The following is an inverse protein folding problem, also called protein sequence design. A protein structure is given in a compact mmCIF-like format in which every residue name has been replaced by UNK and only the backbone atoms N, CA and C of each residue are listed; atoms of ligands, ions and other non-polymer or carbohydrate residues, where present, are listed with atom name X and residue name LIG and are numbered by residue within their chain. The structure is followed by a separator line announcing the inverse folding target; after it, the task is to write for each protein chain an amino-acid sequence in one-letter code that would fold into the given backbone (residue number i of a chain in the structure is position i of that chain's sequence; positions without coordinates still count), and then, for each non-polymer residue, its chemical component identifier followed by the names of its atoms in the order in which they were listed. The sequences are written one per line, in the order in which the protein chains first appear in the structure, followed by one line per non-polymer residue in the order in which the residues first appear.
data_IF_928633438003
#
_entry.id   IF_928633438003
#
_cell.length_a   1.000
_cell.length_b   1.000
_cell.length_c   1.000
_cell.angle_alpha   90.00
_cell.angle_beta   90.00
_cell.angle_gamma   90.00
#
_symmetry.space_group_name_H-M   'P 1'
#
loop_
_entity.id
_entity.type
_entity.pdbx_description
1 polymer ?
#
# COMPACT_ATOMS: atom_id res chain seq x y z
N UNK A 1 7.05 -28.59 19.04
CA UNK A 1 6.46 -27.84 20.90
C UNK A 1 6.80 -26.89 21.29
N UNK A 2 7.06 -25.86 19.83
CA UNK A 2 6.44 -24.14 20.18
C UNK A 2 5.76 -23.76 19.62
N UNK A 3 4.88 -24.39 19.07
CA UNK A 3 3.54 -24.04 18.32
C UNK A 3 2.50 -23.13 19.59
N UNK A 4 2.16 -22.48 19.45
CA UNK A 4 1.21 -21.71 20.46
C UNK A 4 -0.28 -21.44 19.60
N UNK A 5 -1.04 -22.63 20.03
CA UNK A 5 -2.60 -22.21 19.43
C UNK A 5 -3.49 -21.40 20.40
N UNK A 6 -4.07 -20.17 19.80
CA UNK A 6 -4.43 -19.31 20.27
C UNK A 6 -6.25 -19.54 19.63
N UNK A 7 -7.12 -19.61 20.47
CA UNK A 7 -8.44 -19.73 19.97
C UNK A 7 -9.45 -18.27 20.58
N UNK A 8 -9.01 -16.82 20.16
CA UNK A 8 -9.97 -16.14 20.60
C UNK A 8 -11.64 -16.38 20.94
N UNK A 9 -11.72 -15.93 21.90
CA UNK A 9 -13.46 -15.59 21.96
C UNK A 9 -14.02 -14.40 21.05
N UNK A 10 -15.22 -14.72 20.54
CA UNK A 10 -15.78 -13.58 19.89
C UNK A 10 -15.66 -12.39 19.78
N UNK A 11 -14.99 -11.90 21.53
CA UNK A 11 -15.56 -10.55 21.61
C UNK A 11 -14.15 -9.48 21.29
N UNK A 12 -13.45 -10.16 21.31
CA UNK A 12 -11.84 -9.12 19.99
C UNK A 12 -12.47 -8.93 19.06
N UNK A 13 -12.84 -7.46 18.48
CA UNK A 13 -12.46 -6.58 17.21
C UNK A 13 -12.95 -5.40 17.42
N UNK A 14 -14.05 -5.21 18.34
CA UNK A 14 -14.59 -4.01 18.14
C UNK A 14 -14.24 -2.58 18.89
N UNK A 15 -13.06 -3.06 19.69
CA UNK A 15 -11.87 -1.61 20.23
C UNK A 15 -11.66 -0.41 18.94
N UNK A 16 -12.58 0.35 18.96
CA UNK A 16 -12.35 1.59 17.83
C UNK A 16 -10.73 2.52 18.26
N UNK A 17 -10.31 2.43 19.28
CA UNK A 17 -9.19 3.04 19.64
C UNK A 17 -7.77 2.29 19.00
N UNK A 18 -6.61 2.87 19.01
CA UNK A 18 -5.37 2.30 19.36
C UNK A 18 -4.68 3.04 20.59
N UNK A 19 -4.21 2.10 21.41
CA UNK A 19 -3.29 2.47 22.04
C UNK A 19 -1.84 2.96 21.77
N UNK A 20 -0.62 3.95 22.37
CA UNK A 20 0.57 3.53 22.08
C UNK A 20 1.07 4.11 23.54
N UNK A 21 1.94 3.48 23.95
CA UNK A 21 3.00 4.33 25.14
C UNK A 21 3.64 5.00 25.14
N UNK A 22 4.00 6.13 26.01
CA UNK A 22 4.67 6.92 25.52
C UNK A 22 5.71 7.88 26.92
N UNK A 23 6.71 7.49 26.76
CA UNK A 23 7.19 7.78 28.49
C UNK A 23 6.72 7.27 29.22
N UNK A 24 6.23 8.12 30.52
CA UNK A 24 5.30 7.72 31.63
C UNK A 24 3.88 8.00 31.37
N UNK A 25 3.30 7.75 29.66
CA UNK A 25 1.71 8.07 29.64
C UNK A 25 1.93 7.15 28.14
N UNK A 26 0.19 7.14 28.03
CA UNK A 26 0.03 7.22 26.58
C UNK A 26 -0.88 7.68 25.38
N UNK A 27 -0.54 7.20 24.83
CA UNK A 27 -1.58 8.21 23.45
C UNK A 27 -2.39 6.88 22.89
N UNK A 28 -3.72 7.63 22.94
CA UNK A 28 -4.51 7.36 22.69
C UNK A 28 -5.23 7.57 21.51
N UNK A 29 -5.60 7.06 20.26
CA UNK A 29 -6.17 7.63 18.33
C UNK A 29 -7.50 6.92 18.16
N UNK A 30 -8.33 7.35 17.51
CA UNK A 30 -9.26 6.08 16.41
C UNK A 30 -8.59 5.71 16.00
N UNK A 31 -9.08 4.06 15.61
CA UNK A 31 -8.22 3.00 14.57
C UNK A 31 -8.95 4.01 13.67
N UNK A 32 -7.54 3.83 12.44
CA UNK A 32 -7.63 4.16 11.33
C UNK A 32 -8.43 2.97 10.26
N UNK A 33 -9.39 3.68 9.93
CA UNK A 33 -10.39 2.73 8.80
C UNK A 33 -9.92 2.75 7.61
N UNK A 34 -9.68 1.57 6.41
CA UNK A 34 -8.92 1.69 5.52
C UNK A 34 -10.19 1.34 4.09
N UNK A 35 -11.25 1.31 4.78
CA UNK A 35 -12.44 1.30 3.99
C UNK A 35 -12.93 1.62 2.56
N UNK A 36 -13.58 1.10 1.80
CA UNK A 36 -13.46 2.05 0.54
C UNK A 36 -14.45 3.46 0.36
N UNK A 37 -13.49 4.33 0.58
CA UNK A 37 -13.92 5.53 0.38
C UNK A 37 -14.20 6.10 -1.36
N UNK A 38 -15.11 7.23 -1.54
CA UNK A 38 -14.65 7.83 -3.21
C UNK A 38 -13.13 7.51 -3.82
N UNK A 39 -13.00 6.39 -3.81
CA UNK A 39 -12.01 6.28 -4.57
C UNK A 39 -12.01 7.01 -6.14
N UNK A 40 -10.71 7.75 -6.49
CA UNK A 40 -10.93 8.39 -8.15
C UNK A 40 -9.60 7.67 -8.37
N UNK A 41 -9.96 7.64 -10.07
CA UNK A 41 -8.96 6.92 -10.94
C UNK A 41 -8.55 8.19 -11.61
N UNK A 42 -7.49 8.59 -11.18
CA UNK A 42 -6.74 10.19 -11.83
C UNK A 42 -5.90 9.87 -13.51
N UNK A 43 -5.90 8.65 -13.76
CA UNK A 43 -4.84 8.18 -14.89
C UNK A 43 -6.40 8.20 -16.15
N UNK A 44 -5.90 8.31 -17.21
CA UNK A 44 -6.06 7.43 -18.56
C UNK A 44 -6.41 5.67 -18.37
N UNK A 45 -5.65 5.03 -17.93
CA UNK A 45 -5.49 3.72 -17.94
C UNK A 45 -6.43 3.71 -16.62
N UNK A 46 -7.51 2.53 -16.98
CA UNK A 46 -8.50 2.46 -15.83
C UNK A 46 -8.34 0.54 -15.69
N UNK A 47 -8.84 0.51 -14.07
CA UNK A 47 -8.38 -0.75 -13.63
C UNK A 47 -9.63 -1.96 -14.17
N UNK A 48 -8.93 -3.16 -14.47
CA UNK A 48 -10.12 -3.94 -15.03
C UNK A 48 -11.16 -4.60 -13.58
N UNK A 49 -11.83 -5.40 -13.94
CA UNK A 49 -12.37 -6.18 -12.96
C UNK A 49 -11.53 -6.75 -12.02
N UNK A 50 -10.73 -7.58 -12.53
CA UNK A 50 -9.57 -8.72 -12.19
C UNK A 50 -9.32 -7.72 -10.96
N UNK A 51 -9.10 -6.41 -11.26
CA UNK A 51 -7.58 -6.11 -10.81
C UNK A 51 -8.08 -5.11 -9.29
N UNK A 52 -9.91 -5.51 -9.20
CA UNK A 52 -10.30 -4.51 -7.97
C UNK A 52 -9.73 -5.84 -7.13
N UNK A 53 -9.66 -6.92 -6.83
CA UNK A 53 -9.37 -7.60 -5.75
C UNK A 53 -7.91 -7.31 -4.99
N UNK A 54 -6.78 -7.27 -6.09
CA UNK A 54 -5.49 -7.17 -5.86
C UNK A 54 -5.51 -5.25 -5.21
N UNK A 55 -6.06 -4.53 -5.70
CA UNK A 55 -6.42 -3.10 -5.07
C UNK A 55 -6.71 -3.12 -4.26
N UNK A 56 -7.50 -3.72 -3.44
CA UNK A 56 -8.56 -3.72 -2.22
C UNK A 56 -6.95 -4.43 -1.41
N UNK A 57 -6.90 -5.60 -1.73
CA UNK A 57 -6.33 -6.52 -1.18
C UNK A 57 -4.60 -5.76 -0.29
N UNK A 58 -3.82 -5.16 -1.38
CA UNK A 58 -3.09 -4.27 -1.12
C UNK A 58 -3.14 -2.77 -0.38
N UNK A 59 -4.71 -1.97 -0.58
CA UNK A 59 -4.99 -1.26 0.41
C UNK A 59 -4.95 -1.56 1.65
N UNK A 60 -6.04 -2.76 2.38
CA UNK A 60 -6.24 -3.38 3.42
C UNK A 60 -4.91 -3.39 3.95
N UNK A 61 -4.24 -4.00 3.63
CA UNK A 61 -2.58 -4.73 3.72
C UNK A 61 -1.65 -3.29 4.30
N UNK A 62 -1.64 -3.05 3.02
CA UNK A 62 -0.14 -1.03 3.18
C UNK A 62 -0.76 -0.51 4.48
N UNK A 63 -1.98 -0.41 5.36
CA UNK A 63 -1.77 0.31 6.58
C UNK A 63 -1.81 -0.62 7.49
N UNK A 64 -1.58 -1.72 7.94
CA UNK A 64 -0.97 -2.82 8.66
C UNK A 64 0.41 -2.61 8.42
N UNK A 65 1.19 -2.33 7.87
CA UNK A 65 2.71 -2.24 7.47
C UNK A 65 3.35 -0.94 8.49
N UNK A 66 4.54 -1.09 8.72
CA UNK A 66 5.20 0.28 9.18
C UNK A 66 5.20 0.93 7.94
N UNK A 67 5.25 2.65 8.03
CA UNK A 67 5.46 3.56 7.45
C UNK A 67 7.03 3.80 7.22
N UNK A 68 7.96 4.05 6.14
CA UNK A 68 6.85 4.31 4.42
C UNK A 68 6.51 2.50 4.10
N UNK A 69 5.36 2.35 3.84
CA UNK A 69 5.21 1.35 3.22
C UNK A 69 5.09 1.32 1.91
N UNK A 70 4.95 0.02 1.03
CA UNK A 70 4.47 -0.07 -0.07
C UNK A 70 4.54 -1.74 0.13
N UNK A 71 3.17 -2.17 -0.30
CA UNK A 71 2.70 -3.50 -0.78
C UNK A 71 2.39 -3.71 -2.10
N UNK A 72 3.32 -4.42 -2.74
CA UNK A 72 3.27 -5.54 -3.89
C UNK A 72 1.63 -6.31 -3.77
N UNK A 73 0.74 -6.25 -4.86
CA UNK A 73 -0.23 -7.33 -4.75
C UNK A 73 -1.09 -7.77 -5.89
N UNK A 74 -1.44 -8.86 -5.93
CA UNK A 74 -2.34 -9.36 -7.13
C UNK A 74 -3.49 -10.46 -6.97
N UNK A 75 -3.98 -11.25 -7.86
CA UNK A 75 -5.75 -11.96 -7.47
C UNK A 75 -5.32 -12.96 -6.54
N UNK A 76 -3.93 -13.19 -6.51
CA UNK A 76 -3.95 -14.37 -5.24
C UNK A 76 -3.20 -14.14 -3.99
N UNK A 77 -2.65 -12.63 -3.94
CA UNK A 77 -2.19 -12.55 -2.77
C UNK A 77 -1.03 -11.01 -2.44
N UNK A 78 -0.21 -10.79 -1.26
CA UNK A 78 0.94 -9.92 -1.72
C UNK A 78 2.14 -10.60 -2.11
N UNK A 79 2.73 -9.57 -3.36
CA UNK A 79 3.64 -10.73 -3.79
C UNK A 79 5.03 -9.75 -3.29
N UNK A 80 5.11 -9.03 -2.11
CA UNK A 80 6.00 -7.84 -2.22
C UNK A 80 5.61 -6.94 -1.47
N UNK A 81 6.35 -6.67 -0.20
CA UNK A 81 6.22 -5.75 1.24
C UNK A 81 7.78 -5.27 1.65
N UNK A 82 7.21 -3.89 1.42
CA UNK A 82 8.29 -2.68 1.67
C UNK A 82 8.22 -2.30 3.10
N UNK A 83 8.72 -2.33 4.08
CA UNK A 83 8.59 -1.19 5.17
C UNK A 83 9.40 -0.70 5.83
N UNK A 84 8.63 0.39 7.18
CA UNK A 84 9.73 0.84 7.85
C UNK A 84 10.81 1.56 7.08
N UNK A 85 11.41 1.80 5.82
CA UNK A 85 12.15 2.92 5.27
C UNK A 85 12.18 4.46 4.87
N UNK A 86 12.99 5.12 5.60
CA UNK A 86 13.07 6.54 5.24
C UNK A 86 12.26 7.01 3.77
N UNK A 87 12.93 5.82 2.73
CA UNK A 87 12.37 6.61 1.34
C UNK A 87 11.47 5.85 0.84
N UNK A 88 10.08 6.26 0.69
CA UNK A 88 9.45 5.16 -0.38
C UNK A 88 9.93 4.28 -1.36
N UNK A 89 11.04 5.26 -2.24
CA UNK A 89 11.91 4.37 -3.49
C UNK A 89 12.39 2.77 -2.61
N UNK A 90 12.95 3.19 -1.56
CA UNK A 90 13.62 2.19 -1.25
C UNK A 90 12.84 1.04 -0.32
N UNK A 91 11.58 1.21 0.21
CA UNK A 91 10.18 0.20 0.36
C UNK A 91 9.77 -0.36 -0.85
N UNK A 92 9.78 0.54 -1.83
CA UNK A 92 9.53 -0.66 -3.34
C UNK A 92 10.52 -1.27 -3.96
N UNK A 93 11.83 -0.40 -3.16
CA UNK A 93 12.89 -1.61 -4.21
C UNK A 93 13.29 -3.59 -2.96
N UNK A 94 13.09 -2.87 -1.42
CA UNK A 94 12.67 -4.13 -1.12
C UNK A 94 11.39 -5.04 -1.50
N UNK A 95 10.48 -4.49 -1.40
CA UNK A 95 9.27 -5.64 -1.65
C UNK A 95 9.44 -6.19 -3.02
N UNK A 96 10.36 -5.44 -3.97
CA UNK A 96 10.69 -6.26 -5.80
C UNK A 96 11.39 -6.87 -5.32
N UNK A 97 12.94 -6.26 -4.39
CA UNK A 97 14.02 -7.79 -4.03
C UNK A 97 13.06 -9.13 -3.45
N UNK A 98 12.27 -8.71 -2.43
CA UNK A 98 11.67 -10.04 -1.71
C UNK A 98 10.54 -10.75 -2.85
N UNK A 99 10.04 -9.79 -3.74
CA UNK A 99 9.08 -11.20 -5.01
C UNK A 99 10.20 -11.66 -5.83
N UNK A 100 11.37 -11.24 -6.04
CA UNK A 100 12.18 -11.63 -7.00
C UNK A 100 13.35 -12.74 -6.37
N UNK A 101 13.49 -12.67 -5.15
CA UNK A 101 14.12 -13.90 -3.74
C UNK A 101 13.02 -14.91 -3.75
N UNK A 102 12.02 -14.52 -3.47
CA UNK A 102 11.10 -15.40 -3.49
C UNK A 102 10.48 -16.48 -4.84
N UNK A 103 11.15 -15.75 -5.93
CA UNK A 103 10.41 -16.54 -7.09
C UNK A 103 9.48 -15.95 -7.72
N UNK A 104 8.28 -14.94 -7.27
CA UNK A 104 7.38 -14.59 -7.51
C UNK A 104 7.42 -13.07 -8.24
N UNK A 105 6.63 -13.46 -9.73
CA UNK A 105 6.90 -11.92 -10.55
C UNK A 105 6.02 -11.09 -9.99
N UNK A 106 6.11 -10.21 -10.75
CA UNK A 106 5.48 -8.68 -10.17
C UNK A 106 4.64 -8.00 -11.34
N UNK A 107 4.87 -8.58 -12.62
CA UNK A 107 4.27 -8.45 -13.59
C UNK A 107 2.65 -8.68 -13.41
N UNK A 108 1.85 -7.35 -13.72
CA UNK A 108 0.42 -7.31 -13.61
C UNK A 108 -0.06 -7.05 -12.09
N UNK A 109 0.86 -6.89 -10.93
CA UNK A 109 0.79 -6.23 -9.78
C UNK A 109 -0.03 -4.97 -9.73
N UNK A 110 -0.52 -4.71 -8.73
CA UNK A 110 -1.14 -3.76 -8.14
C UNK A 110 0.46 -2.90 -6.89
N UNK A 111 0.71 -1.84 -6.87
CA UNK A 111 1.02 -0.83 -6.12
C UNK A 111 0.66 -0.60 -5.17
N UNK A 112 0.51 -0.46 -3.85
CA UNK A 112 -0.20 -0.15 -2.39
C UNK A 112 0.49 0.97 -2.15
N UNK A 113 0.52 1.98 -1.37
CA UNK A 113 1.20 3.05 -0.76
C UNK A 113 0.32 3.78 0.34
N UNK A 114 0.94 3.89 1.86
CA UNK A 114 0.07 4.36 3.11
C UNK A 114 0.25 5.78 2.80
N UNK A 115 1.09 6.43 1.86
CA UNK A 115 0.75 8.04 1.92
C UNK A 115 1.09 8.05 0.31
N UNK A 116 1.48 9.57 0.05
CA UNK A 116 1.81 10.11 -1.53
C UNK A 116 2.98 9.94 -1.76
N UNK A 117 3.46 9.19 -3.25
CA UNK A 117 4.48 9.85 -3.84
C UNK A 117 4.95 11.24 -3.97
N UNK A 118 6.21 11.28 -3.24
CA UNK A 118 6.62 13.17 -3.78
C UNK A 118 7.01 13.42 -5.43
N UNK A 119 7.38 12.17 -5.72
CA UNK A 119 8.35 12.39 -7.40
C UNK A 119 8.30 11.42 -8.25
N UNK A 120 8.05 11.57 -9.54
CA UNK A 120 7.84 10.19 -10.47
C UNK A 120 8.28 9.15 -10.23
N UNK A 121 9.71 8.57 -9.35
CA UNK A 121 10.73 8.10 -9.26
C UNK A 121 10.02 6.63 -9.30
N UNK A 122 9.15 6.59 -7.95
CA UNK A 122 8.57 4.73 -8.03
C UNK A 122 7.74 4.91 -9.33
N UNK A 123 6.95 5.46 -9.55
CA UNK A 123 6.33 4.75 -10.79
C UNK A 123 7.36 4.15 -11.99
N UNK A 124 8.57 5.32 -12.22
CA UNK A 124 9.60 5.02 -13.15
C UNK A 124 9.75 3.48 -13.09
N UNK A 125 10.43 3.25 -11.52
CA UNK A 125 11.14 1.79 -11.30
C UNK A 125 9.47 0.65 -11.53
N UNK A 126 8.16 1.01 -10.89
CA UNK A 126 6.96 0.50 -10.76
C UNK A 126 6.94 -0.38 -12.49
N UNK A 127 6.96 0.80 -13.31
CA UNK A 127 6.90 0.50 -15.15
C UNK A 127 7.97 -0.53 -15.42
N UNK A 128 9.04 -0.54 -14.85
CA UNK A 128 10.12 -1.40 -14.93
C UNK A 128 10.04 -3.10 -14.72
N UNK A 129 9.09 -3.00 -13.74
CA UNK A 129 8.82 -4.44 -12.95
C UNK A 129 7.18 -5.07 -13.50
N UNK A 130 6.39 -4.48 -14.50
CA UNK A 130 5.57 -4.86 -14.94
C UNK A 130 4.20 -4.40 -13.65
N UNK A 131 4.37 -3.36 -13.06
CA UNK A 131 3.49 -3.20 -12.14
C UNK A 131 1.43 -2.24 -12.81
N UNK A 132 0.80 -3.06 -12.71
CA UNK A 132 -0.12 -2.71 -13.93
C UNK A 132 -0.95 -1.17 -13.26
N UNK A 133 -1.07 -1.24 -11.74
CA UNK A 133 -1.44 -0.31 -11.38
C UNK A 133 -0.72 0.27 -10.26
N UNK A 134 -0.97 1.55 -9.55
CA UNK A 134 -1.25 2.17 -7.99
C UNK A 134 -2.06 3.12 -7.65
N UNK A 135 -2.59 2.43 -6.06
CA UNK A 135 -3.38 3.05 -5.16
C UNK A 135 -2.62 3.65 -4.10
N UNK A 136 -2.97 4.85 -4.00
CA UNK A 136 -2.44 6.03 -2.88
C UNK A 136 -3.61 7.16 -2.40
N UNK A 137 -2.81 7.98 -1.52
CA UNK A 137 -4.22 9.02 -1.69
C UNK A 137 -3.75 10.30 -2.03
N UNK A 138 -2.78 10.20 -2.54
CA UNK A 138 -2.69 11.28 -3.73
C UNK A 138 -2.35 13.27 -2.47
N UNK A 139 -2.20 14.25 -2.73
CA UNK A 139 -2.49 15.10 -1.97
C UNK A 139 -0.50 15.81 -1.72
N UNK A 140 0.34 15.11 -3.13
CA UNK A 140 1.68 16.13 -3.00
C UNK A 140 1.60 17.64 -4.77
N UNK A 141 2.23 18.54 -3.68
CA UNK A 141 2.44 19.32 -4.69
C UNK A 141 3.25 18.81 -6.40
N UNK A 142 3.29 17.84 -6.25
CA UNK A 142 3.85 17.19 -7.69
C UNK A 142 2.75 15.86 -8.01
N UNK A 143 1.51 16.06 -7.72
CA UNK A 143 0.84 14.65 -7.89
C UNK A 143 0.63 14.63 -9.83
N UNK A 144 0.93 15.79 -10.28
CA UNK A 144 0.74 15.90 -11.79
C UNK A 144 1.98 15.42 -12.50
N UNK A 145 3.29 15.48 -12.30
CA UNK A 145 4.04 14.88 -12.72
C UNK A 145 3.88 13.31 -12.32
N UNK A 146 3.60 13.13 -11.47
CA UNK A 146 3.63 11.56 -11.01
C UNK A 146 1.95 11.01 -12.11
N UNK A 147 0.86 11.45 -11.97
CA UNK A 147 -0.12 10.98 -12.92
C UNK A 147 0.83 11.01 -14.27
N UNK A 148 1.01 12.08 -14.88
CA UNK A 148 1.77 12.03 -16.34
C UNK A 148 2.38 10.60 -16.30
N UNK A 149 3.26 10.39 -15.43
CA UNK A 149 4.58 9.51 -15.56
C UNK A 149 3.36 7.58 -15.58
N UNK A 150 2.23 8.21 -14.82
CA UNK A 150 1.49 6.54 -14.85
C UNK A 150 0.93 6.74 -16.45
N UNK A 151 0.50 7.80 -16.86
CA UNK A 151 0.07 7.77 -18.01
C UNK A 151 0.81 7.45 -19.31
N UNK A 152 2.10 7.79 -19.32
CA UNK A 152 2.98 7.52 -20.14
C UNK A 152 2.97 5.96 -20.12
N UNK A 153 3.41 5.11 -19.17
CA UNK A 153 3.26 4.10 -18.55
C UNK A 153 2.53 2.90 -19.16
N UNK A 154 1.03 3.50 -19.41
CA UNK A 154 -0.06 3.11 -19.24
C UNK A 154 -0.63 2.57 -17.55
N UNK A 155 -0.30 2.73 -17.15
CA UNK A 155 -0.52 2.33 -15.26
C UNK A 155 -1.58 2.92 -14.63
N UNK A 156 -2.61 1.98 -14.47
CA UNK A 156 -3.69 2.77 -13.78
C UNK A 156 -3.89 3.43 -12.57
N UNK A 157 -3.86 4.67 -11.76
CA UNK A 157 -3.74 5.38 -10.66
C UNK A 157 -4.97 5.35 -9.86
N UNK A 158 -4.94 5.50 -8.94
CA UNK A 158 -6.44 5.64 -7.72
C UNK A 158 -5.98 6.60 -6.96
N UNK A 159 -6.22 7.99 -6.69
CA UNK A 159 -6.56 8.51 -5.16
C UNK A 159 -7.69 7.91 -4.11
N UNK A 160 -7.17 7.82 -2.99
CA UNK A 160 -7.70 7.47 -1.80
C UNK A 160 -8.76 8.43 -0.94
N UNK A 161 -7.71 9.67 -0.87
CA UNK A 161 -7.93 10.82 -0.20
C UNK A 161 -7.49 10.58 1.06
N UNK A 162 -6.72 9.79 1.94
CA UNK A 162 -6.52 9.30 2.98
C UNK A 162 -5.69 8.57 3.37
N UNK A 163 -4.80 9.54 4.21
CA UNK A 163 -3.43 8.17 4.63
C UNK A 163 -3.39 7.71 5.32
N UNK A 164 -2.60 6.69 5.28
CA UNK A 164 -3.14 5.24 6.38
C UNK A 164 -1.53 4.95 7.03
N UNK A 165 -0.87 5.96 7.47
CA UNK A 165 0.13 6.11 7.97
C UNK A 165 0.71 5.48 9.46
N UNK A 166 1.53 4.43 9.69
CA UNK A 166 2.28 3.81 10.57
C UNK A 166 3.19 3.55 11.29
N UNK A 167 3.30 4.31 12.39
CA UNK A 167 4.75 4.25 13.27
C UNK A 167 5.06 2.53 13.58
#
# INVERSE_FOLDING_TARGET
KNLRLVIPNNVFFDFGFDIKSFGKGFLVQERQDPSDGEWKIVTRAKPGKEDMGAIKLGWHVVKHVKSNAIVLADSKGTVGIGAGQMSRVDSLKIALRKAEEAGISTEGSVMASDAFFPFRDSVDIAAKHGIKGVIQPGGSIRDEEVIKACDEYGIFMIFTGKRVFKH
#
